data_IF_068858000552
#
_entry.id   IF_068858000552
#
_cell.length_a   1.000
_cell.length_b   1.000
_cell.length_c   1.000
_cell.angle_alpha   90.00
_cell.angle_beta   90.00
_cell.angle_gamma   90.00
#
_symmetry.space_group_name_H-M   'P 1'
#
loop_
_entity.id
_entity.type
_entity.pdbx_description
1 polymer ?
#
# COMPACT_ATOMS: atom_id res chain seq x y z
N UNK A 1 3.40 29.64 -0.60
CA UNK A 1 3.63 28.56 -1.62
C UNK A 1 5.17 28.50 -1.88
N UNK A 2 5.01 27.54 -0.81
CA UNK A 2 6.35 27.15 -0.93
C UNK A 2 6.87 25.94 -1.36
N UNK A 3 7.95 25.89 -2.26
CA UNK A 3 9.11 25.04 -3.29
C UNK A 3 9.32 23.82 -2.49
N UNK A 4 8.94 22.66 -3.08
CA UNK A 4 8.95 21.42 -2.46
C UNK A 4 10.42 21.10 -2.58
N UNK A 5 11.07 20.82 -1.36
CA UNK A 5 12.43 20.78 -1.02
C UNK A 5 13.31 19.89 -1.89
N UNK A 6 12.28 18.77 -1.44
CA UNK A 6 12.84 17.18 -2.63
C UNK A 6 11.62 16.61 -3.08
N UNK A 7 11.76 15.42 -3.85
CA UNK A 7 11.06 14.57 -4.81
C UNK A 7 11.05 13.24 -4.28
N UNK A 8 11.94 13.11 -2.78
CA UNK A 8 12.20 11.58 -3.26
C UNK A 8 11.00 10.99 -2.21
N UNK A 9 11.13 9.26 -2.35
CA UNK A 9 9.83 8.42 -2.04
C UNK A 9 9.11 8.81 -0.94
N UNK A 10 10.00 8.96 0.38
CA UNK A 10 9.65 9.87 1.55
C UNK A 10 9.02 10.84 1.84
N UNK A 11 9.58 11.51 0.83
CA UNK A 11 8.69 13.45 0.28
C UNK A 11 7.41 12.81 1.64
N UNK A 12 7.21 13.97 2.23
CA UNK A 12 5.78 14.68 3.01
C UNK A 12 4.96 13.11 3.56
N UNK A 13 5.65 11.91 3.86
CA UNK A 13 4.83 10.50 4.44
C UNK A 13 5.82 10.67 5.89
N UNK A 14 5.77 11.43 6.23
CA UNK A 14 6.21 11.27 8.31
C UNK A 14 5.17 10.87 8.64
N UNK A 15 3.95 11.07 8.60
CA UNK A 15 2.57 10.97 9.13
C UNK A 15 2.07 9.44 8.90
N UNK A 16 2.42 9.57 7.24
CA UNK A 16 1.77 7.92 6.63
C UNK A 16 2.36 6.84 7.30
N UNK A 17 3.82 6.84 7.29
CA UNK A 17 4.66 5.90 7.89
C UNK A 17 4.83 5.55 9.15
N UNK A 18 4.16 6.19 10.37
CA UNK A 18 4.28 6.85 11.46
C UNK A 18 3.51 5.52 12.12
N UNK A 19 3.82 4.28 12.90
CA UNK A 19 2.97 3.69 13.28
C UNK A 19 2.75 4.36 14.89
N UNK A 20 1.66 4.20 15.74
CA UNK A 20 1.40 4.54 17.07
C UNK A 20 2.68 3.19 17.93
N UNK A 21 3.13 3.79 19.48
CA UNK A 21 3.87 2.52 19.83
C UNK A 21 3.05 1.42 20.50
N UNK A 22 2.09 1.09 20.55
CA UNK A 22 1.29 0.48 20.82
C UNK A 22 1.46 -1.02 19.15
N UNK A 23 1.47 -0.51 18.42
CA UNK A 23 1.34 -0.66 16.79
C UNK A 23 2.28 -1.14 16.08
N UNK A 24 3.79 -0.93 16.68
CA UNK A 24 5.12 -1.25 16.48
C UNK A 24 5.16 -2.58 16.34
N UNK A 25 6.01 -3.31 15.20
CA UNK A 25 5.89 -4.39 14.66
C UNK A 25 5.14 -4.91 13.42
N UNK A 26 5.16 -5.98 12.91
CA UNK A 26 4.53 -6.77 11.96
C UNK A 26 3.73 -7.83 12.46
N UNK A 27 2.47 -7.75 12.07
CA UNK A 27 1.28 -8.58 12.04
C UNK A 27 1.46 -9.64 11.12
N UNK A 28 2.07 -11.52 11.18
CA UNK A 28 2.17 -12.73 10.82
C UNK A 28 1.06 -12.70 9.85
N UNK A 29 -0.26 -12.13 10.48
CA UNK A 29 -1.57 -12.50 9.80
C UNK A 29 -1.35 -11.77 8.35
N UNK A 30 -1.32 -10.19 8.75
CA UNK A 30 -1.09 -9.90 7.32
C UNK A 30 -0.36 -10.07 6.31
N UNK A 31 0.92 -10.61 6.69
CA UNK A 31 1.80 -11.16 5.89
C UNK A 31 1.54 -12.66 4.86
N UNK A 32 0.49 -13.34 5.67
CA UNK A 32 0.12 -14.38 5.34
C UNK A 32 -1.47 -14.46 4.67
N UNK A 33 -1.67 -13.07 4.70
CA UNK A 33 -3.28 -13.08 3.82
C UNK A 33 -2.47 -13.47 2.39
N UNK A 34 -3.91 -13.67 2.08
CA UNK A 34 -4.17 -14.08 0.19
C UNK A 34 -5.25 -13.63 -0.54
N UNK A 35 -5.30 -13.21 -1.19
CA UNK A 35 -6.16 -12.20 -1.98
C UNK A 35 -6.63 -12.96 -3.11
N UNK A 36 -8.01 -12.71 -4.08
CA UNK A 36 -8.17 -13.11 -5.35
C UNK A 36 -8.28 -12.20 -6.34
N UNK A 37 -8.21 -12.64 -7.85
CA UNK A 37 -8.46 -11.86 -8.77
C UNK A 37 -9.46 -10.86 -9.15
N UNK A 38 -9.41 -10.00 -8.90
CA UNK A 38 -11.50 -9.49 -8.66
C UNK A 38 -11.79 -9.14 -7.23
N UNK A 39 -10.76 -9.00 -6.41
CA UNK A 39 -11.27 -8.55 -4.94
C UNK A 39 -10.85 -6.76 -4.86
N UNK A 40 -11.40 -6.24 -4.15
CA UNK A 40 -11.42 -5.13 -3.68
C UNK A 40 -10.63 -4.90 -2.94
N UNK A 41 -9.74 -3.74 -2.38
CA UNK A 41 -8.42 -3.72 -1.49
C UNK A 41 -8.22 -2.63 -1.22
N UNK A 42 -7.77 -2.00 0.36
CA UNK A 42 -7.41 -1.13 0.59
C UNK A 42 -6.06 -1.22 0.53
N UNK A 43 -5.50 -0.22 -0.40
CA UNK A 43 -3.65 -0.23 -0.13
C UNK A 43 -2.99 0.59 1.34
N UNK A 44 -2.78 0.09 2.21
CA UNK A 44 -2.54 0.36 3.31
C UNK A 44 -1.09 -0.27 3.81
N UNK A 45 -0.18 0.36 3.54
CA UNK A 45 1.20 0.78 4.12
C UNK A 45 1.65 0.00 5.28
N UNK A 46 1.95 -1.20 5.69
CA UNK A 46 2.70 -1.44 6.85
C UNK A 46 4.11 -1.05 7.25
N UNK A 47 4.58 0.12 7.78
CA UNK A 47 5.54 0.79 7.56
C UNK A 47 6.93 -0.12 8.44
N UNK A 48 6.16 -0.92 9.04
CA UNK A 48 7.65 -1.95 9.72
C UNK A 48 8.00 -2.88 8.68
N UNK A 49 7.09 -3.21 7.61
CA UNK A 49 7.85 -3.93 5.92
C UNK A 49 8.03 -3.05 5.24
N UNK A 50 9.44 -3.00 4.52
CA UNK A 50 10.37 -1.94 3.92
C UNK A 50 9.78 -3.04 2.10
N UNK A 51 10.04 -4.06 2.23
CA UNK A 51 10.07 -4.64 0.82
C UNK A 51 8.87 -5.40 0.62
N UNK A 52 8.69 -4.40 -0.87
CA UNK A 52 7.27 -4.93 -1.79
C UNK A 52 6.30 -3.30 -1.27
N UNK A 53 6.78 -2.40 -0.62
CA UNK A 53 6.04 -1.18 -0.30
C UNK A 53 5.25 -0.38 -1.20
N UNK A 54 4.47 -0.01 -1.77
CA UNK A 54 3.54 0.80 -2.75
C UNK A 54 4.22 2.42 -2.19
N UNK A 55 4.38 3.20 -2.99
CA UNK A 55 4.91 4.59 -2.92
C UNK A 55 3.43 5.21 -2.07
N UNK A 56 4.41 5.91 -0.56
CA UNK A 56 3.10 6.54 -0.19
C UNK A 56 1.93 7.13 -0.25
N UNK A 57 2.40 8.29 -1.83
CA UNK A 57 1.41 9.17 -2.39
C UNK A 57 -0.26 7.96 -2.63
N UNK A 58 0.32 6.57 -2.58
CA UNK A 58 -1.24 5.66 -2.96
C UNK A 58 -1.91 5.42 -1.59
N UNK A 59 -1.12 5.34 -0.46
CA UNK A 59 -1.86 5.32 0.86
C UNK A 59 -3.35 5.50 1.08
N UNK A 60 -4.10 4.71 1.60
CA UNK A 60 -5.32 4.93 1.75
C UNK A 60 -5.80 4.96 -0.46
N UNK A 61 -5.43 4.48 -0.79
CA UNK A 61 -6.42 4.21 -2.10
C UNK A 61 -6.87 2.90 -2.40
N UNK A 62 -7.78 3.01 -3.06
CA UNK A 62 -8.76 1.78 -3.02
C UNK A 62 -9.13 0.63 -4.25
N UNK A 63 -8.71 -0.73 -4.97
CA UNK A 63 -8.03 -0.87 -5.98
C UNK A 63 -8.56 -2.16 -6.39
N UNK A 64 -8.73 -2.71 -7.42
CA UNK A 64 -8.80 -4.40 -7.47
C UNK A 64 -7.89 -4.98 -8.09
N UNK A 65 -7.55 -6.10 -7.59
CA UNK A 65 -6.87 -7.02 -8.00
C UNK A 65 -6.95 -7.47 -9.33
N UNK A 66 -6.11 -7.48 -9.90
CA UNK A 66 -6.15 -7.89 -11.56
C UNK A 66 -4.70 -8.80 -12.06
N UNK A 67 -4.17 -9.19 -10.60
CA UNK A 67 -3.01 -10.27 -10.79
C UNK A 67 -1.98 -10.81 -9.67
N UNK A 68 -1.31 -11.61 -9.99
CA UNK A 68 -0.41 -12.13 -8.62
C UNK A 68 0.95 -12.03 -9.36
N UNK A 69 2.27 -11.64 -9.01
CA UNK A 69 3.33 -11.09 -9.51
C UNK A 69 4.60 -11.51 -8.11
N UNK A 70 4.85 -12.79 -8.35
CA UNK A 70 6.06 -13.46 -7.12
C UNK A 70 4.85 -13.38 -6.01
N UNK A 71 5.75 -12.61 -4.96
CA UNK A 71 5.00 -12.57 -3.95
C UNK A 71 3.88 -11.45 -3.50
N UNK A 72 3.85 -10.27 -4.66
CA UNK A 72 3.06 -8.89 -4.85
C UNK A 72 1.78 -9.37 -6.27
N UNK A 73 1.45 -8.53 -5.19
CA UNK A 73 -0.45 -8.12 -5.76
C UNK A 73 -0.14 -7.17 -6.44
N UNK A 74 -1.07 -7.71 -7.97
CA UNK A 74 -1.40 -6.07 -9.01
C UNK A 74 -2.49 -5.72 -8.37
N UNK A 75 -2.28 -4.19 -7.97
CA UNK A 75 -3.75 -3.72 -7.81
C UNK A 75 -4.03 -2.26 -8.43
N UNK A 76 -5.34 -2.57 -9.46
CA UNK A 76 -5.37 -1.46 -10.29
C UNK A 76 -6.42 -0.45 -9.17
N UNK A 77 -5.59 0.80 -9.92
CA UNK A 77 -6.00 1.97 -9.08
C UNK A 77 -6.23 2.95 -10.26
N UNK A 78 -7.37 3.60 -9.81
CA UNK A 78 -7.85 5.15 -10.41
C UNK A 78 -6.60 6.61 -9.45
N UNK A 79 -5.72 7.11 -10.58
CA UNK A 79 -5.41 7.72 -9.47
C UNK A 79 -4.94 9.54 -10.59
N UNK A 80 -6.00 10.43 -9.96
CA UNK A 80 -6.14 11.39 -10.79
C UNK A 80 -7.14 11.20 -12.14
N UNK A 81 -8.10 10.40 -12.40
CA UNK A 81 -8.24 9.74 -14.02
C UNK A 81 -7.28 9.10 -14.79
N UNK A 82 -6.01 9.02 -14.46
CA UNK A 82 -5.55 7.96 -14.55
C UNK A 82 -5.68 6.44 -13.84
N UNK A 83 -5.61 5.34 -14.92
CA UNK A 83 -5.47 4.05 -14.41
C UNK A 83 -3.92 3.59 -14.46
N UNK A 84 -3.67 2.93 -13.02
CA UNK A 84 -2.23 2.35 -12.75
C UNK A 84 -2.57 1.44 -11.96
N UNK A 85 -1.13 0.48 -12.37
CA UNK A 85 -1.11 -0.96 -11.79
C UNK A 85 0.00 -0.81 -10.70
N UNK A 86 -0.60 -1.31 -9.51
CA UNK A 86 0.11 -1.06 -8.22
C UNK A 86 0.83 -2.26 -7.11
N UNK A 87 2.18 -2.43 -7.09
CA UNK A 87 2.58 -3.66 -7.07
C UNK A 87 3.26 -3.63 -5.64
N UNK A 88 2.17 -4.51 -4.59
CA UNK A 88 1.50 -4.48 -3.04
C UNK A 88 2.13 -5.48 -3.03
N UNK A 89 3.14 -6.14 -1.49
CA UNK A 89 2.55 -7.29 -1.20
C UNK A 89 1.44 -7.24 0.16
N UNK A 90 1.09 -8.44 0.43
CA UNK A 90 -0.53 -8.44 1.21
C UNK A 90 0.13 -7.56 2.55
N UNK A 91 0.81 -7.45 3.11
CA UNK A 91 1.12 -6.67 4.44
C UNK A 91 0.55 -5.72 3.62
N UNK A 92 1.03 -4.99 3.14
CA UNK A 92 0.29 -3.40 2.31
C UNK A 92 -1.05 -3.50 2.12
N UNK A 93 -1.74 -4.85 2.07
CA UNK A 93 -3.10 -4.74 1.31
C UNK A 93 -3.85 -4.68 2.68
N UNK A 94 -5.35 -4.56 2.68
CA UNK A 94 -5.93 -4.46 3.25
C UNK A 94 -7.89 -4.84 2.88
N UNK A 95 -8.38 -6.42 2.64
CA UNK A 95 -9.98 -6.07 2.14
C UNK A 95 -10.59 -5.46 2.15
N UNK A 96 -11.35 -5.06 1.72
CA UNK A 96 -12.64 -3.78 1.60
C UNK A 96 -13.78 -4.86 1.78
N UNK A 97 -14.20 -4.55 3.42
CA UNK A 97 -15.21 -5.13 3.90
C UNK A 97 -15.07 -6.14 4.75
N UNK A 98 -14.06 -6.09 5.17
CA UNK A 98 -13.55 -6.59 6.47
C UNK A 98 -13.29 -6.21 7.88
#
# INVERSE_FOLDING_TARGET
>A
MGYSKSHGFRFKSGRKLRKRVRERGIKIRKVLQTFEVGQTVHIDIEPASHRGMPHPRFQGRTGKIVGIRGRAYLVEITDGGKKKVIFARPEHLKPQGA
#
